data_IF_025012760893
#
_entry.id   IF_025012760893
#
_cell.length_a   1.000
_cell.length_b   1.000
_cell.length_c   1.000
_cell.angle_alpha   90.00
_cell.angle_beta   90.00
_cell.angle_gamma   90.00
#
_symmetry.space_group_name_H-M   'P 1'
#
loop_
_entity.id
_entity.type
_entity.pdbx_description
1 polymer ?
#
# COMPACT_ATOMS: atom_id res chain seq x y z
N UNK A 1 0.55 0.33 -18.08
CA UNK A 1 0.42 0.22 -16.32
C UNK A 1 0.08 -1.38 -16.31
N UNK A 2 0.48 -2.30 -15.30
CA UNK A 2 0.05 -3.64 -15.04
C UNK A 2 -0.68 -3.78 -14.28
N UNK A 3 -1.31 -2.95 -13.28
CA UNK A 3 -2.36 -3.23 -12.40
C UNK A 3 -2.93 -1.87 -12.00
N UNK A 4 -4.14 -1.90 -11.72
CA UNK A 4 -5.17 -0.63 -11.29
C UNK A 4 -5.53 -1.45 -9.81
N UNK A 5 -5.53 -0.05 -9.03
CA UNK A 5 -5.99 0.04 -7.09
C UNK A 5 -7.35 0.29 -7.96
N UNK A 6 -8.56 -0.61 -7.59
CA UNK A 6 -9.63 0.48 -6.93
C UNK A 6 -10.49 -0.39 -5.83
N UNK A 7 -11.44 0.67 -5.23
CA UNK A 7 -12.46 0.00 -4.29
C UNK A 7 -13.47 -0.71 -4.88
N UNK A 8 -13.69 -1.97 -4.15
CA UNK A 8 -15.20 -2.38 -4.34
C UNK A 8 -16.23 -2.09 -5.10
N UNK A 9 -16.86 -1.43 -4.80
CA UNK A 9 -17.89 -0.25 -5.81
C UNK A 9 -17.70 0.13 -6.80
N UNK A 10 -15.87 0.11 -7.39
CA UNK A 10 -15.75 0.56 -8.13
C UNK A 10 -15.62 -0.91 -9.35
N UNK A 11 -15.52 -2.17 -9.20
CA UNK A 11 -15.27 -3.29 -9.98
C UNK A 11 -16.52 -3.35 -10.96
N UNK A 12 -17.59 -3.24 -10.20
CA UNK A 12 -19.13 -2.78 -11.34
C UNK A 12 -19.01 -1.81 -12.97
N UNK A 13 -18.21 -1.16 -12.51
CA UNK A 13 -17.96 0.39 -13.52
C UNK A 13 -16.94 0.14 -14.45
N UNK A 14 -16.21 -1.12 -14.07
CA UNK A 14 -14.87 -1.39 -15.28
C UNK A 14 -15.60 -2.02 -16.42
N UNK A 15 -14.98 -1.73 -17.34
CA UNK A 15 -14.79 -2.43 -18.72
C UNK A 15 -14.62 -3.33 -18.78
N UNK A 16 -14.83 -4.89 -19.58
CA UNK A 16 -14.20 -6.06 -19.18
C UNK A 16 -12.99 -5.58 -20.09
N UNK A 17 -12.71 -4.69 -21.29
CA UNK A 17 -11.47 -4.58 -21.26
C UNK A 17 -10.37 -4.34 -20.61
N UNK A 18 -10.75 -4.10 -19.38
CA UNK A 18 -10.01 -3.59 -18.10
C UNK A 18 -9.16 -4.77 -17.14
N UNK A 19 -9.74 -6.02 -16.95
CA UNK A 19 -9.76 -7.06 -16.88
C UNK A 19 -9.40 -8.04 -17.67
N UNK A 20 -9.31 -7.67 -18.84
CA UNK A 20 -8.60 -8.42 -19.76
C UNK A 20 -7.24 -7.81 -19.70
N UNK A 21 -6.72 -6.91 -19.50
CA UNK A 21 -5.52 -5.99 -19.57
C UNK A 21 -4.67 -5.29 -18.49
N UNK A 22 -5.24 -5.81 -17.45
CA UNK A 22 -4.81 -4.70 -16.37
C UNK A 22 -4.68 -6.02 -14.80
N UNK A 23 -4.02 -6.48 -13.66
CA UNK A 23 -4.30 -7.08 -12.99
C UNK A 23 -5.13 -6.18 -12.13
N UNK A 24 -6.06 -6.38 -11.40
CA UNK A 24 -7.17 -5.57 -10.69
C UNK A 24 -6.87 -6.25 -8.74
N UNK A 25 -6.26 -4.64 -8.52
CA UNK A 25 -6.34 -4.85 -6.92
C UNK A 25 -7.21 -3.51 -6.46
N UNK A 26 -7.82 -4.37 -5.73
CA UNK A 26 -9.20 -3.76 -4.58
C UNK A 26 -8.69 -3.60 -3.24
N UNK A 27 -8.88 -2.27 -3.02
CA UNK A 27 -8.52 -1.38 -1.37
C UNK A 27 -9.29 -1.70 -0.86
N UNK A 28 -8.97 -2.17 0.39
CA UNK A 28 -10.21 -2.08 1.40
C UNK A 28 -9.83 -1.35 2.53
N UNK A 29 -8.77 -0.55 2.84
CA UNK A 29 -8.67 0.47 3.68
C UNK A 29 -9.37 1.73 3.13
N UNK A 30 -10.07 2.05 3.72
CA UNK A 30 -10.97 3.94 3.84
C UNK A 30 -10.80 4.78 4.70
N UNK A 31 -11.09 6.31 4.20
CA UNK A 31 -11.19 7.18 5.14
C UNK A 31 -11.67 8.56 4.47
N UNK A 32 -11.86 9.65 5.33
CA UNK A 32 -12.07 10.89 4.49
C UNK A 32 -11.30 11.97 4.73
N UNK A 33 -11.19 12.67 4.15
CA UNK A 33 -10.46 14.27 4.79
C UNK A 33 -11.21 14.93 5.88
N UNK A 34 -12.14 14.53 6.27
CA UNK A 34 -13.34 14.86 6.99
C UNK A 34 -13.45 14.35 8.33
N UNK A 35 -13.04 12.70 8.45
CA UNK A 35 -12.93 12.16 9.35
C UNK A 35 -12.00 12.62 10.93
N UNK A 36 -12.66 12.81 11.99
CA UNK A 36 -11.90 13.23 13.40
C UNK A 36 -10.44 13.17 13.12
N UNK A 37 -10.21 11.31 12.73
CA UNK A 37 -8.60 11.18 12.70
C UNK A 37 -8.82 10.74 11.19
N UNK A 38 -8.26 11.35 10.49
CA UNK A 38 -8.18 11.37 9.09
C UNK A 38 -6.71 10.28 8.37
N UNK A 39 -5.94 9.94 9.65
CA UNK A 39 -4.79 9.21 9.65
C UNK A 39 -5.71 7.60 10.20
N UNK A 40 -6.69 7.63 10.68
CA UNK A 40 -7.33 5.74 10.31
C UNK A 40 -7.41 5.93 9.30
N UNK A 41 -7.85 3.95 9.18
CA UNK A 41 -8.13 3.98 8.19
C UNK A 41 -8.85 2.30 8.36
N UNK A 42 -10.40 2.59 7.69
CA UNK A 42 -10.96 1.63 7.97
C UNK A 42 -11.39 0.14 6.94
N UNK A 43 -11.62 -0.63 7.66
CA UNK A 43 -11.71 -1.87 6.25
C UNK A 43 -13.03 -1.90 5.78
N UNK A 44 -13.19 -1.85 4.87
CA UNK A 44 -14.61 -1.44 3.95
C UNK A 44 -14.82 -2.59 2.97
N UNK A 45 -14.10 -3.69 3.21
CA UNK A 45 -14.24 -4.77 1.92
C UNK A 45 -13.59 -6.17 3.04
N UNK A 46 -14.09 -7.46 2.31
CA UNK A 46 -13.66 -8.58 2.68
C UNK A 46 -12.99 -9.39 2.12
N UNK A 47 -12.08 -9.93 1.99
CA UNK A 47 -10.78 -10.40 0.98
C UNK A 47 -11.56 -11.59 0.00
N UNK A 48 -12.89 -12.43 0.45
CA UNK A 48 -13.40 -13.48 -0.42
C UNK A 48 -14.92 -12.78 -0.73
N UNK A 49 -15.21 -11.68 -0.95
CA UNK A 49 -16.30 -10.91 -1.28
C UNK A 49 -15.38 -10.33 -2.65
N UNK A 50 -13.97 -9.32 -2.18
CA UNK A 50 -13.31 -9.53 -3.30
C UNK A 50 -13.27 -9.94 -3.92
N UNK A 51 -12.27 -11.39 -4.31
CA UNK A 51 -12.00 -12.55 -4.94
C UNK A 51 -13.52 -12.93 -6.01
N UNK A 52 -14.59 -13.30 -5.06
CA UNK A 52 -15.17 -13.65 -5.94
C UNK A 52 -16.11 -12.47 -7.22
N UNK A 53 -15.38 -11.70 -6.65
CA UNK A 53 -15.50 -10.56 -7.82
C UNK A 53 -14.52 -10.18 -8.92
N UNK A 54 -13.63 -10.95 -8.94
CA UNK A 54 -12.18 -11.30 -9.74
C UNK A 54 -11.58 -10.32 -9.37
N UNK A 55 -11.19 -9.98 -8.09
CA UNK A 55 -9.45 -9.49 -7.84
C UNK A 55 -8.26 -10.38 -7.94
N UNK A 56 -7.38 -10.02 -8.54
CA UNK A 56 -6.27 -10.36 -8.51
C UNK A 56 -5.57 -10.35 -7.11
N UNK A 57 -5.50 -9.29 -6.82
CA UNK A 57 -4.85 -8.92 -4.81
C UNK A 57 -5.89 -8.26 -4.36
N UNK A 58 -5.31 -7.76 -3.28
CA UNK A 58 -5.95 -6.80 -2.46
C UNK A 58 -5.12 -5.97 -1.71
N UNK A 59 -5.35 -4.63 -1.59
CA UNK A 59 -4.48 -4.44 -0.59
C UNK A 59 -4.83 -3.38 0.64
N UNK A 60 -4.37 -2.76 1.26
CA UNK A 60 -4.35 -2.19 3.12
C UNK A 60 -3.81 -1.26 3.21
N UNK A 61 -4.42 -0.14 3.79
CA UNK A 61 -3.42 1.34 4.64
C UNK A 61 -2.84 1.31 5.89
N UNK A 62 -1.72 1.10 6.12
CA UNK A 62 -1.22 1.41 7.54
C UNK A 62 -0.62 2.73 7.70
N UNK A 63 -1.22 3.36 8.18
CA UNK A 63 -0.62 4.63 8.70
C UNK A 63 0.20 4.13 10.31
N UNK A 64 1.63 3.99 10.24
CA UNK A 64 2.56 3.73 11.33
C UNK A 64 2.93 5.33 11.99
N UNK A 65 3.31 5.65 12.87
CA UNK A 65 3.19 6.67 13.78
C UNK A 65 1.73 7.22 14.30
N UNK A 66 0.54 6.73 13.95
CA UNK A 66 -0.93 7.07 14.06
C UNK A 66 -1.60 6.74 15.09
N UNK A 67 -2.25 7.62 16.27
CA UNK A 67 -3.50 7.52 17.17
C UNK A 67 -3.60 6.52 17.56
N UNK A 68 -4.06 5.60 16.36
CA UNK A 68 -4.85 4.30 15.83
C UNK A 68 -4.22 3.48 15.01
N UNK A 69 -2.78 3.11 15.32
CA UNK A 69 -1.82 2.49 14.59
C UNK A 69 -2.09 0.80 15.18
N UNK A 70 -2.23 0.56 16.30
CA UNK A 70 -2.50 -0.43 17.04
C UNK A 70 -3.87 -1.65 16.27
N UNK A 71 -4.89 -0.38 15.89
CA UNK A 71 -5.89 -1.06 15.10
C UNK A 71 -5.52 -1.32 13.81
N UNK A 72 -5.60 -0.69 12.69
CA UNK A 72 -4.26 -1.06 12.25
C UNK A 72 -3.88 -1.83 11.59
N UNK A 73 -2.77 -2.23 12.00
CA UNK A 73 -1.96 -3.39 12.49
C UNK A 73 -2.74 -4.65 12.74
N UNK A 74 -3.70 -4.70 13.58
CA UNK A 74 -4.31 -5.93 13.81
C UNK A 74 -5.13 -6.31 12.53
N UNK A 75 -5.98 -5.46 12.13
CA UNK A 75 -6.53 -5.46 10.66
C UNK A 75 -6.26 -6.00 9.32
N UNK A 76 -4.84 -5.13 9.54
CA UNK A 76 -3.43 -5.44 8.39
C UNK A 76 -3.27 -7.09 8.41
N UNK A 77 -3.26 -7.84 9.94
CA UNK A 77 -2.40 -8.74 10.38
C UNK A 77 -3.83 -9.47 10.19
N UNK A 78 -4.94 -9.54 10.19
CA UNK A 78 -6.36 -10.72 10.14
C UNK A 78 -6.61 -10.55 7.95
N UNK A 79 -6.66 -9.35 7.65
CA UNK A 79 -6.38 -9.23 6.23
C UNK A 79 -5.49 -10.36 5.34
N UNK A 80 -4.19 -10.35 6.20
CA UNK A 80 -3.43 -11.47 5.89
C UNK A 80 -3.60 -12.69 5.90
N UNK A 81 -3.95 -12.73 6.97
CA UNK A 81 -4.40 -14.31 7.19
C UNK A 81 -5.74 -14.72 6.53
N UNK A 82 -6.77 -14.23 5.99
CA UNK A 82 -7.73 -14.27 5.26
C UNK A 82 -7.23 -14.10 3.77
N UNK A 83 -5.80 -13.85 3.07
CA UNK A 83 -5.55 -13.35 2.24
C UNK A 83 -4.75 -15.00 1.46
N UNK A 84 -4.22 -15.46 2.93
CA UNK A 84 -3.16 -16.34 2.52
C UNK A 84 -4.52 -18.16 2.66
N UNK A 85 -5.46 -17.80 3.36
CA UNK A 85 -6.65 -18.58 3.49
C UNK A 85 -7.53 -18.62 1.86
N UNK A 86 -7.58 -17.18 1.40
CA UNK A 86 -8.05 -17.60 -0.12
C UNK A 86 -6.86 -17.60 -1.23
N UNK A 87 -5.66 -17.93 -0.94
CA UNK A 87 -4.81 -17.98 -2.26
C UNK A 87 -4.91 -16.51 -2.96
N UNK A 88 -4.66 -15.05 -2.19
CA UNK A 88 -5.11 -14.19 -2.96
C UNK A 88 -3.93 -13.37 -2.45
N UNK A 89 -2.88 -12.55 -3.38
CA UNK A 89 -1.97 -11.73 -3.02
C UNK A 89 -2.22 -10.42 -2.11
N UNK A 90 -1.64 -10.14 -0.79
CA UNK A 90 -1.60 -8.72 -0.14
C UNK A 90 -0.93 -7.48 -1.12
N UNK A 91 -0.98 -6.59 -0.79
CA UNK A 91 -0.31 -5.11 -0.57
C UNK A 91 -0.71 -4.64 0.07
N UNK A 92 0.36 -4.59 0.90
CA UNK A 92 0.82 -3.67 2.10
C UNK A 92 0.81 -2.49 1.92
N UNK A 93 0.08 -1.08 2.24
CA UNK A 93 0.58 0.43 1.87
C UNK A 93 1.10 0.37 3.26
N UNK A 94 2.29 1.00 3.23
CA UNK A 94 2.87 1.56 5.07
C UNK A 94 3.44 2.62 4.79
N UNK A 95 3.14 3.73 5.58
CA UNK A 95 2.87 4.28 5.27
C UNK A 95 3.40 5.48 6.91
N UNK A 96 4.64 6.05 7.30
CA UNK A 96 4.88 6.58 7.99
C UNK A 96 4.22 8.16 8.29
N UNK A 97 2.84 7.88 8.94
CA UNK A 97 2.16 9.25 9.13
C UNK A 97 1.29 9.45 10.40
N UNK A 98 1.92 10.39 11.13
CA UNK A 98 1.05 10.59 12.38
C UNK A 98 1.35 11.45 13.39
N UNK A 99 1.15 11.97 14.63
CA UNK A 99 1.75 12.74 15.67
C UNK A 99 3.44 12.43 15.95
N UNK A 100 3.89 11.26 16.22
CA UNK A 100 4.75 10.63 16.43
C UNK A 100 5.99 10.71 15.56
N UNK A 101 5.63 11.11 13.77
CA UNK A 101 6.50 11.09 12.75
C UNK A 101 6.62 12.39 12.64
N UNK A 102 7.78 12.88 12.30
CA UNK A 102 8.45 13.85 11.24
C UNK A 102 7.74 13.95 10.33
N UNK A 103 7.44 15.24 9.79
CA UNK A 103 7.25 15.71 8.07
C UNK A 103 8.03 14.72 6.97
N UNK A 104 9.48 14.33 7.62
CA UNK A 104 9.87 13.53 6.86
C UNK A 104 10.60 12.54 7.37
N UNK A 105 10.22 11.10 6.88
CA UNK A 105 10.41 9.64 7.56
C UNK A 105 11.68 9.69 7.37
N UNK A 106 12.27 9.38 8.47
CA UNK A 106 14.11 9.07 8.22
C UNK A 106 14.05 7.42 7.41
N UNK A 107 15.52 6.96 7.09
CA UNK A 107 15.38 6.02 6.31
C UNK A 107 15.34 4.47 7.53
N UNK A 108 15.87 4.62 8.93
CA UNK A 108 15.17 3.69 9.94
C UNK A 108 13.63 3.69 9.70
N UNK A 109 13.10 4.77 9.40
CA UNK A 109 11.39 4.29 9.88
C UNK A 109 10.91 3.84 8.64
N UNK A 110 11.24 3.78 7.18
CA UNK A 110 10.86 3.37 5.96
C UNK A 110 11.64 1.33 6.52
N UNK A 111 12.47 1.51 6.52
CA UNK A 111 13.30 -0.04 7.18
C UNK A 111 12.22 -0.67 7.68
N UNK A 112 11.76 0.35 9.04
CA UNK A 112 11.08 -0.63 9.74
C UNK A 112 9.30 -0.85 9.47
N UNK A 113 8.94 0.00 8.34
CA UNK A 113 7.57 0.14 7.61
C UNK A 113 7.99 -1.52 6.87
N UNK A 114 8.96 -1.13 5.97
CA UNK A 114 9.37 -2.25 5.22
C UNK A 114 8.89 -3.89 6.56
N UNK A 115 10.00 -3.93 7.18
CA UNK A 115 9.51 -5.11 8.00
C UNK A 115 8.80 -5.48 8.61
N UNK A 116 8.21 -4.38 9.33
CA UNK A 116 6.57 -4.66 9.87
C UNK A 116 5.70 -4.94 8.50
N UNK A 117 5.38 -4.33 7.52
CA UNK A 117 5.16 -5.24 6.37
C UNK A 117 5.11 -7.04 6.15
N UNK A 118 6.20 -6.84 5.97
CA UNK A 118 6.84 -8.55 6.02
C UNK A 118 6.39 -9.60 7.09
N UNK A 119 6.89 -8.88 8.24
CA UNK A 119 6.16 -9.64 9.61
C UNK A 119 4.70 -10.13 10.03
N UNK A 120 4.28 -9.10 9.29
CA UNK A 120 2.47 -9.00 8.91
C UNK A 120 1.98 -10.08 8.02
N UNK A 121 2.90 -10.80 7.31
CA UNK A 121 2.09 -11.43 5.98
C UNK A 121 2.25 -10.82 4.78
N UNK A 122 2.40 -9.60 4.39
CA UNK A 122 2.47 -8.92 2.85
C UNK A 122 3.22 -9.77 2.32
N UNK A 123 2.93 -9.68 0.81
CA UNK A 123 3.41 -10.75 -0.63
C UNK A 123 3.95 -9.08 -1.57
N UNK A 124 3.44 -8.07 -0.57
CA UNK A 124 4.34 -6.52 -1.68
C UNK A 124 3.93 -5.53 -0.74
N UNK A 125 4.93 -5.21 -0.62
CA UNK A 125 4.97 -3.64 0.41
C UNK A 125 4.99 -2.06 -0.30
N UNK A 126 3.92 -0.57 -0.33
CA UNK A 126 4.02 -0.29 -0.85
C UNK A 126 4.81 1.31 -0.24
N UNK A 127 5.64 1.94 0.00
CA UNK A 127 6.36 2.83 0.70
C UNK A 127 6.32 3.94 -0.06
N UNK A 128 6.24 5.16 0.65
CA UNK A 128 6.59 6.43 0.45
C UNK A 128 8.30 6.81 0.09
N UNK A 129 8.04 7.24 -1.61
CA UNK A 129 9.52 7.91 -1.66
C UNK A 129 9.72 9.05 -1.03
N UNK A 130 11.17 8.78 -0.41
CA UNK A 130 11.77 9.67 0.45
C UNK A 130 13.24 9.88 0.50
N UNK A 131 13.87 10.98 0.53
CA UNK A 131 15.03 11.31 0.52
C UNK A 131 16.01 10.61 -0.79
N UNK A 132 17.37 10.72 -0.67
CA UNK A 132 18.52 10.26 -2.10
C UNK A 132 17.95 8.65 -2.37
N UNK A 133 17.89 8.46 -3.60
CA UNK A 133 17.87 6.90 -4.28
C UNK A 133 18.38 6.51 -3.81
N UNK A 134 20.22 6.43 -2.95
CA UNK A 134 20.61 5.51 -1.94
C UNK A 134 19.99 4.86 -1.08
N UNK A 135 19.30 5.57 -0.27
CA UNK A 135 18.37 5.22 0.42
C UNK A 135 17.22 4.54 0.81
N UNK A 136 16.88 4.55 -0.58
CA UNK A 136 15.68 3.57 -1.11
C UNK A 136 16.01 2.16 -1.85
N UNK A 137 17.56 2.68 -2.36
CA UNK A 137 18.19 1.45 -2.22
C UNK A 137 18.27 0.31 -1.62
N UNK A 138 18.60 1.04 -0.31
CA UNK A 138 19.18 0.06 0.88
C UNK A 138 17.74 -0.80 1.61
N UNK A 139 16.55 0.08 1.34
CA UNK A 139 15.07 -0.32 1.72
C UNK A 139 15.38 -1.54 0.72
N UNK A 140 15.04 -1.76 -0.24
CA UNK A 140 14.82 -2.58 -1.18
C UNK A 140 15.69 -3.60 -1.34
N UNK A 141 16.81 -3.46 -0.59
CA UNK A 141 17.69 -4.34 -0.76
C UNK A 141 17.76 -5.33 0.59
N UNK A 142 17.52 -4.71 1.49
CA UNK A 142 16.90 -4.96 2.92
C UNK A 142 15.56 -6.03 2.84
N UNK A 143 14.47 -5.36 1.95
CA UNK A 143 13.07 -5.96 1.94
C UNK A 143 13.33 -7.27 1.11
N UNK A 144 12.47 -8.64 2.06
CA UNK A 144 12.33 -9.91 1.28
C UNK A 144 11.45 -9.68 -0.03
N UNK A 145 10.37 -9.02 0.17
CA UNK A 145 9.22 -8.91 -0.83
C UNK A 145 9.42 -7.54 -1.74
N UNK A 146 8.56 -7.60 -2.57
CA UNK A 146 8.88 -6.91 -3.58
C UNK A 146 8.25 -5.31 -3.19
N UNK A 147 9.12 -4.05 -3.74
CA UNK A 147 9.00 -2.63 -2.88
C UNK A 147 8.78 -1.93 -4.40
N UNK A 148 7.47 -1.01 -3.93
CA UNK A 148 6.67 -0.35 -4.76
C UNK A 148 6.74 1.24 -4.13
N UNK A 149 7.23 1.86 -5.03
CA UNK A 149 7.67 2.87 -4.63
C UNK A 149 6.24 4.47 -4.97
N UNK A 150 5.95 4.89 -3.84
CA UNK A 150 4.52 5.95 -4.20
C UNK A 150 5.20 7.21 -4.57
N UNK A 151 4.51 7.87 -6.09
CA UNK A 151 5.24 8.63 -6.76
C UNK A 151 5.05 9.75 -5.89
N UNK A 152 4.21 10.07 -4.59
CA UNK A 152 4.37 11.34 -3.95
C UNK A 152 3.41 12.45 -4.67
N UNK A 153 3.80 13.59 -4.02
CA UNK A 153 2.98 14.68 -4.80
C UNK A 153 2.99 14.66 -6.51
N UNK A 154 1.82 14.69 -7.59
CA UNK A 154 2.25 15.42 -8.35
C UNK A 154 3.33 16.32 -9.20
N UNK A 155 4.59 15.91 -9.77
CA UNK A 155 5.65 16.61 -10.60
C UNK A 155 5.27 16.46 -12.06
N UNK A 156 5.98 17.83 -12.47
CA UNK A 156 6.24 17.86 -14.23
C UNK A 156 6.69 16.48 -14.85
N UNK A 157 6.27 16.05 -15.92
CA UNK A 157 6.50 14.82 -16.57
C UNK A 157 8.03 14.76 -16.55
N UNK A 158 8.69 15.90 -16.86
CA UNK A 158 10.11 15.52 -17.07
C UNK A 158 10.65 15.39 -15.93
N UNK A 159 10.29 16.06 -14.67
CA UNK A 159 10.72 15.75 -13.16
C UNK A 159 10.48 14.46 -12.75
N UNK A 160 9.23 13.28 -13.27
CA UNK A 160 8.96 12.36 -13.03
C UNK A 160 9.76 11.26 -13.78
N UNK A 161 10.15 11.98 -15.00
CA UNK A 161 11.18 10.94 -16.10
C UNK A 161 12.42 11.22 -15.33
N UNK A 162 12.88 11.60 -14.96
CA UNK A 162 14.08 11.94 -13.84
C UNK A 162 14.28 11.15 -12.98
N UNK A 163 13.38 11.34 -11.87
CA UNK A 163 13.17 10.38 -10.72
C UNK A 163 12.75 9.13 -11.48
N UNK A 164 12.00 8.53 -12.43
CA UNK A 164 12.08 7.02 -12.81
C UNK A 164 13.35 6.40 -13.40
N UNK A 165 14.20 7.11 -13.89
CA UNK A 165 15.55 7.26 -14.27
C UNK A 165 16.26 6.81 -13.08
N UNK A 166 16.01 7.23 -12.32
CA UNK A 166 16.75 7.79 -10.74
C UNK A 166 17.02 6.59 -9.95
N UNK A 167 15.81 5.72 -10.30
CA UNK A 167 15.23 5.05 -9.17
C UNK A 167 15.37 3.22 -9.73
N UNK A 168 14.89 3.19 -11.10
CA UNK A 168 15.35 1.67 -12.07
C UNK A 168 17.16 1.54 -12.40
#
# INVERSE_FOLDING_TARGET
ADAIVVHKGRLRLLPPSVYAKLAIVVHLSASTKYAADPTFKYQVAEVEDCLRRGADAVSVHVNIGSLTEDRQLQSMAAVADACERAGLPLLAMVYPRGPGIKDHPELNTLLHAASLAVDLGADIVKLPLHGPVTAMKRVIDSCPIPVLAAGGAQVSDHQFGAFVADVM
#
